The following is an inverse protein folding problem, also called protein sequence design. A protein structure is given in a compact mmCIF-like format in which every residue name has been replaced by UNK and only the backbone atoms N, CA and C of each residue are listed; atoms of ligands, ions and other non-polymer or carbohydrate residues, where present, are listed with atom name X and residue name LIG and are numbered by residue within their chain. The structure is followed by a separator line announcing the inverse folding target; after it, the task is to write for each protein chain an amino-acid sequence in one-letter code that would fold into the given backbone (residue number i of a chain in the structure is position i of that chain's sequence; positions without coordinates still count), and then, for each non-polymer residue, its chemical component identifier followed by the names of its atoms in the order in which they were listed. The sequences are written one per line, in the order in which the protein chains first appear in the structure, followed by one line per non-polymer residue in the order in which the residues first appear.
data_IF_439984454328
#
_entry.id   IF_439984454328
#
_cell.length_a   1.000
_cell.length_b   1.000
_cell.length_c   1.000
_cell.angle_alpha   90.00
_cell.angle_beta   90.00
_cell.angle_gamma   90.00
#
_symmetry.space_group_name_H-M   'P 1'
#
loop_
_entity.id
_entity.type
_entity.pdbx_description
1 polymer ?
#
# COMPACT_ATOMS: atom_id res chain seq x y z
N UNK A 1 -0.88 13.99 2.16
CA UNK A 1 -1.18 15.19 2.64
C UNK A 1 -3.05 15.26 3.25
N UNK A 2 -2.96 15.83 4.78
CA UNK A 2 -4.05 15.75 4.77
C UNK A 2 -4.94 16.94 4.52
N UNK A 3 -6.28 16.95 4.05
CA UNK A 3 -7.20 18.46 3.52
C UNK A 3 -7.06 19.06 2.90
N UNK A 4 -5.76 18.83 1.54
CA UNK A 4 -5.18 20.13 0.91
C UNK A 4 -6.18 20.59 -0.17
N UNK A 5 -7.62 20.74 -0.20
CA UNK A 5 -8.98 20.51 -1.48
C UNK A 5 -7.96 20.80 -2.43
N UNK A 6 -6.67 20.59 -2.97
CA UNK A 6 -6.42 19.44 -4.58
C UNK A 6 -6.25 17.80 -4.40
N UNK A 7 -7.58 17.71 -4.66
CA UNK A 7 -8.10 16.37 -5.23
C UNK A 7 -6.80 15.96 -6.09
N UNK A 8 -6.26 14.62 -6.05
CA UNK A 8 -4.93 14.57 -6.42
C UNK A 8 -5.01 13.55 -7.37
N UNK A 9 -5.76 13.79 -8.45
CA UNK A 9 -6.17 13.26 -9.45
C UNK A 9 -5.15 12.49 -10.42
N UNK A 10 -4.22 12.92 -10.47
CA UNK A 10 -3.04 12.51 -12.03
C UNK A 10 -2.02 12.94 -11.21
N UNK A 11 -0.77 12.12 -10.77
CA UNK A 11 0.44 12.37 -10.39
C UNK A 11 1.71 12.39 -11.71
N UNK A 12 0.85 12.40 -12.64
CA UNK A 12 2.19 12.66 -13.78
C UNK A 12 1.66 14.31 -14.56
N UNK A 13 0.59 15.20 -13.59
CA UNK A 13 0.62 16.63 -14.14
C UNK A 13 1.74 16.96 -13.38
N UNK A 14 2.32 17.88 -13.89
CA UNK A 14 3.78 18.56 -13.14
C UNK A 14 2.68 19.87 -12.48
N UNK A 15 1.60 20.42 -12.95
CA UNK A 15 0.84 21.76 -12.54
C UNK A 15 0.21 21.37 -10.94
N UNK A 16 -0.56 20.12 -11.15
CA UNK A 16 -1.02 19.31 -9.80
C UNK A 16 0.18 19.08 -8.93
N UNK A 17 1.22 18.48 -9.05
CA UNK A 17 2.07 18.61 -8.21
C UNK A 17 2.88 19.36 -7.60
N UNK A 18 2.82 20.31 -8.62
CA UNK A 18 3.44 21.99 -8.14
C UNK A 18 2.57 22.91 -7.23
N UNK A 19 1.67 22.68 -7.28
CA UNK A 19 0.04 23.24 -6.78
C UNK A 19 0.35 22.02 -4.91
N UNK A 20 0.06 20.92 -5.12
CA UNK A 20 0.09 20.08 -4.04
C UNK A 20 1.43 19.97 -3.51
N UNK A 21 2.59 20.68 -3.56
CA UNK A 21 3.45 20.97 -3.03
C UNK A 21 3.90 22.51 -2.15
N UNK A 22 3.33 23.00 -2.92
CA UNK A 22 3.34 24.67 -2.46
C UNK A 22 2.36 24.36 -1.41
N UNK A 23 1.13 23.80 -1.36
CA UNK A 23 0.03 23.43 -0.71
C UNK A 23 1.13 23.08 1.06
N UNK A 24 1.38 21.42 0.28
CA UNK A 24 2.00 20.93 1.39
C UNK A 24 3.22 21.58 2.65
N UNK A 25 3.86 22.47 1.65
CA UNK A 25 4.74 23.21 2.47
C UNK A 25 4.18 23.93 3.47
N UNK A 26 3.21 24.94 2.88
CA UNK A 26 2.91 25.82 3.77
C UNK A 26 1.96 25.43 4.81
N UNK A 27 1.53 24.25 4.82
CA UNK A 27 0.71 23.34 5.53
C UNK A 27 1.72 22.84 7.15
N UNK A 28 3.40 22.09 6.18
CA UNK A 28 4.51 22.21 7.33
C UNK A 28 4.64 22.93 7.87
N UNK A 29 4.72 24.28 7.43
CA UNK A 29 5.37 25.83 8.18
C UNK A 29 4.47 26.26 9.00
N UNK A 30 3.01 25.96 8.92
CA UNK A 30 1.77 25.95 10.29
C UNK A 30 2.23 25.24 11.10
N UNK A 31 2.16 23.68 10.70
CA UNK A 31 2.77 23.09 11.87
C UNK A 31 3.77 23.24 12.80
N UNK A 32 4.46 23.58 12.17
CA UNK A 32 6.10 24.23 12.75
C UNK A 32 5.66 25.57 13.96
N UNK A 33 5.25 26.60 13.13
CA UNK A 33 4.46 27.57 14.26
C UNK A 33 3.95 27.07 14.97
N UNK A 34 2.22 26.10 14.82
CA UNK A 34 1.79 26.15 15.84
C UNK A 34 2.65 25.16 17.14
N UNK A 35 3.44 24.13 16.51
CA UNK A 35 4.08 23.18 17.49
C UNK A 35 4.89 24.52 18.82
N UNK A 36 5.99 25.06 18.20
CA UNK A 36 6.37 25.90 18.44
C UNK A 36 5.56 26.90 19.50
N UNK A 37 4.76 27.43 19.02
CA UNK A 37 3.66 28.29 19.77
C UNK A 37 3.18 28.19 20.83
N UNK A 38 2.41 26.85 20.69
CA UNK A 38 1.01 26.32 21.38
C UNK A 38 1.74 24.69 22.16
N UNK A 39 3.14 24.38 21.81
CA UNK A 39 2.87 22.98 22.38
C UNK A 39 4.15 23.05 23.29
N UNK A 40 4.20 22.89 24.67
CA UNK A 40 5.17 23.45 25.52
C UNK A 40 6.08 21.79 25.31
N UNK A 41 7.61 22.34 25.31
CA UNK A 41 9.17 21.93 25.17
C UNK A 41 9.36 22.06 24.00
N UNK A 42 8.46 22.72 22.86
CA UNK A 42 8.90 22.63 21.66
C UNK A 42 9.38 24.16 21.20
N UNK A 43 9.60 24.96 22.49
CA UNK A 43 10.01 26.72 22.07
C UNK A 43 11.26 27.14 21.41
N UNK A 44 12.78 25.44 21.16
CA UNK A 44 13.84 25.98 20.57
C UNK A 44 13.59 25.00 19.41
N UNK A 45 12.67 24.64 19.65
CA UNK A 45 12.28 23.48 18.26
C UNK A 45 12.39 24.75 16.81
N UNK A 46 12.72 23.96 15.66
CA UNK A 46 12.60 24.34 14.50
C UNK A 46 13.20 23.18 13.02
N UNK A 47 12.44 23.67 12.30
CA UNK A 47 12.02 23.10 10.95
C UNK A 47 13.13 22.66 9.86
N UNK A 48 14.18 21.79 10.23
CA UNK A 48 15.50 21.54 9.79
C UNK A 48 15.32 21.27 8.35
N UNK A 49 14.56 20.54 7.77
CA UNK A 49 14.27 20.37 6.29
C UNK A 49 12.90 19.95 5.75
N UNK A 50 12.81 20.42 4.45
CA UNK A 50 11.53 19.61 3.92
C UNK A 50 12.14 18.43 2.96
N UNK A 51 10.71 17.34 2.82
CA UNK A 51 11.31 16.48 2.12
C UNK A 51 11.41 17.53 -0.22
N UNK A 52 12.06 16.61 -0.85
CA UNK A 52 12.66 17.61 -2.33
C UNK A 52 11.16 17.20 -3.30
N UNK A 53 10.15 16.24 -2.57
CA UNK A 53 9.01 16.05 -3.50
C UNK A 53 7.97 15.96 -2.12
N UNK A 54 6.32 15.90 -2.97
CA UNK A 54 5.56 15.32 -1.76
C UNK A 54 5.27 14.12 -2.07
N UNK A 55 5.02 13.68 -0.80
CA UNK A 55 4.33 12.28 -0.36
C UNK A 55 2.98 11.74 -1.15
N UNK A 56 3.00 10.91 -2.16
CA UNK A 56 1.40 10.75 -3.13
C UNK A 56 1.46 9.23 -2.29
N UNK A 57 0.37 8.96 -1.73
CA UNK A 57 -0.29 7.54 -0.82
C UNK A 57 -1.19 6.99 -1.95
N UNK A 58 -1.71 7.53 -2.88
CA UNK A 58 -2.87 6.72 -3.78
C UNK A 58 -2.78 7.57 -4.63
N UNK A 59 -2.48 6.65 -5.83
CA UNK A 59 -3.04 7.17 -7.85
C UNK A 59 -3.71 6.43 -8.51
N UNK A 60 -2.85 5.99 -9.36
CA UNK A 60 -3.16 4.73 -10.21
C UNK A 60 -3.01 3.60 -9.71
N UNK A 61 -4.13 2.70 -9.82
CA UNK A 61 -3.83 0.92 -9.65
C UNK A 61 -4.03 0.44 -11.01
N UNK A 62 -3.80 -0.96 -10.99
CA UNK A 62 -3.52 -1.53 -11.78
C UNK A 62 -5.36 -2.24 -11.51
N UNK A 63 -5.83 -3.02 -12.92
CA UNK A 63 -6.78 -4.33 -12.79
C UNK A 63 -6.03 -5.50 -13.06
N UNK A 64 -6.03 -6.19 -11.73
CA UNK A 64 -5.25 -7.73 -11.37
C UNK A 64 -6.33 -8.63 -11.70
N UNK A 65 -5.91 -9.97 -11.87
CA UNK A 65 -6.34 -11.33 -12.45
C UNK A 65 -7.82 -10.61 -10.78
N UNK A 66 -7.55 -10.65 -9.72
CA UNK A 66 -7.98 -10.42 -8.57
C UNK A 66 -8.19 -9.16 -8.46
N UNK A 67 -9.05 -8.63 -7.50
CA UNK A 67 -9.02 -6.84 -7.01
C UNK A 67 -9.25 -6.78 -5.20
N UNK A 68 -8.38 -6.94 -4.97
CA UNK A 68 -8.45 -7.13 -3.08
C UNK A 68 -9.63 -6.33 -2.72
N UNK A 69 -10.45 -6.69 -2.18
CA UNK A 69 -11.82 -5.94 -1.28
C UNK A 69 -11.50 -5.13 -0.44
N UNK A 70 -12.77 -4.02 0.01
CA UNK A 70 -12.62 -3.87 1.62
C UNK A 70 -13.33 -5.23 2.27
N UNK A 71 -14.02 -5.63 1.75
CA UNK A 71 -14.75 -7.11 2.61
C UNK A 71 -13.88 -8.30 2.84
N UNK A 72 -12.72 -8.40 2.16
CA UNK A 72 -11.74 -9.18 2.20
C UNK A 72 -10.74 -8.81 3.29
N UNK A 73 -10.77 -7.60 3.30
CA UNK A 73 -9.87 -7.07 4.66
C UNK A 73 -10.50 -7.57 5.86
N UNK A 74 -11.83 -6.84 5.76
CA UNK A 74 -12.41 -6.53 7.12
C UNK A 74 -12.79 -8.15 7.86
N UNK A 75 -13.12 -9.38 6.69
CA UNK A 75 -13.00 -10.74 6.54
C UNK A 75 -12.12 -11.47 7.36
N UNK A 76 -10.82 -10.07 6.93
CA UNK A 76 -9.60 -11.38 7.30
C UNK A 76 -9.39 -12.49 6.34
N UNK A 77 -9.64 -12.43 5.22
CA UNK A 77 -9.93 -13.55 3.85
C UNK A 77 -8.37 -14.10 3.63
N UNK A 78 -8.66 -15.39 3.72
CA UNK A 78 -7.09 -15.93 3.05
C UNK A 78 -7.21 -16.61 1.46
N UNK A 79 -6.27 -16.84 0.60
CA UNK A 79 -6.13 -17.17 -0.10
C UNK A 79 -5.58 -18.05 -0.83
N UNK A 80 -5.79 -19.14 -1.53
CA UNK A 80 -4.86 -20.45 -1.59
C UNK A 80 -3.30 -19.91 -1.83
N UNK A 81 -3.49 -18.47 -3.12
CA UNK A 81 -2.52 -18.25 -3.60
C UNK A 81 -2.03 -16.54 -2.82
N UNK A 82 -2.33 -17.40 -1.79
CA UNK A 82 -1.62 -16.10 -0.94
C UNK A 82 0.32 -16.13 -1.05
N UNK A 83 0.93 -14.97 -0.78
CA UNK A 83 2.39 -14.35 -1.08
C UNK A 83 3.02 -13.30 0.20
N UNK A 84 1.88 -12.93 1.02
CA UNK A 84 2.19 -12.67 2.35
C UNK A 84 0.78 -11.86 2.74
N UNK A 85 0.70 -11.36 3.97
CA UNK A 85 -0.44 -11.07 5.29
C UNK A 85 -0.58 -9.65 6.00
N UNK A 86 -1.69 -9.37 5.92
CA UNK A 86 -1.65 -7.91 6.64
C UNK A 86 -2.51 -7.91 7.69
N UNK A 87 -1.94 -7.59 8.65
CA UNK A 87 -2.81 -7.50 9.71
C UNK A 87 -3.36 -5.86 10.17
N UNK A 88 -2.96 -4.89 9.20
CA UNK A 88 -3.33 -3.51 9.51
C UNK A 88 -4.47 -2.87 9.25
N UNK A 89 -5.16 -2.43 10.77
CA UNK A 89 -6.65 -1.64 9.73
C UNK A 89 -6.42 -1.10 8.60
N UNK A 90 -8.02 -1.08 8.18
CA UNK A 90 -8.35 0.17 7.39
C UNK A 90 -8.22 1.57 7.21
N UNK A 91 -7.04 2.47 7.27
CA UNK A 91 -6.59 3.74 7.51
C UNK A 91 -6.86 4.86 6.64
N UNK A 92 -8.63 5.10 6.62
CA UNK A 92 -9.06 5.85 5.15
C UNK A 92 -9.17 7.57 5.72
N UNK A 93 -8.28 8.09 5.31
CA UNK A 93 -8.46 9.81 5.15
C UNK A 93 -8.79 10.30 4.09
N UNK A 94 -9.88 10.64 4.90
CA UNK A 94 -11.10 11.52 4.08
C UNK A 94 -11.06 12.99 4.09
N UNK A 95 -10.81 13.49 2.53
CA UNK A 95 -10.76 15.26 2.22
C UNK A 95 -12.34 15.31 2.43
N UNK A 96 -12.53 16.21 3.74
CA UNK A 96 -14.18 16.50 3.16
C UNK A 96 -14.57 17.52 4.13
N UNK A 97 -15.62 17.91 4.70
CA UNK A 97 -16.33 18.69 5.92
C UNK A 97 -15.76 17.88 7.13
N UNK A 98 -15.53 16.83 7.23
CA UNK A 98 -14.49 16.43 8.62
C UNK A 98 -13.70 16.12 8.20
N UNK A 99 -12.84 16.83 8.81
CA UNK A 99 -11.38 16.40 9.53
C UNK A 99 -10.68 15.35 10.12
N UNK A 100 -10.62 13.71 9.72
CA UNK A 100 -10.91 12.41 10.26
C UNK A 100 -10.50 11.46 9.30
N UNK A 101 -9.52 10.16 10.43
CA UNK A 101 -8.82 9.61 10.25
C UNK A 101 -10.10 8.52 10.39
N UNK A 102 -10.67 7.48 9.69
CA UNK A 102 -11.78 6.48 9.84
C UNK A 102 -11.16 5.11 9.79
N UNK A 103 -10.95 4.16 11.06
CA UNK A 103 -10.25 3.31 11.39
C UNK A 103 -11.21 2.16 11.32
N UNK A 104 -11.04 1.02 10.18
CA UNK A 104 -12.03 -0.22 10.45
C UNK A 104 -10.98 -1.41 10.55
N UNK A 105 -11.48 -2.29 11.51
CA UNK A 105 -10.50 -3.25 12.21
C UNK A 105 -10.95 -4.48 11.51
N UNK A 106 -10.15 -5.45 11.40
CA UNK A 106 -10.28 -6.72 11.12
C UNK A 106 -10.29 -7.63 12.32
N UNK A 107 -10.41 -9.27 12.41
CA UNK A 107 -10.80 -9.31 13.68
C UNK A 107 -9.59 -9.80 14.58
N UNK A 108 -9.55 -9.78 15.58
CA UNK A 108 -8.30 -9.57 16.44
C UNK A 108 -7.45 -10.73 16.48
N UNK A 109 -5.80 -10.58 16.38
CA UNK A 109 -5.10 -11.69 15.99
C UNK A 109 -5.40 -12.37 14.69
N UNK A 110 -5.81 -12.03 13.82
CA UNK A 110 -6.09 -11.84 12.60
C UNK A 110 -5.48 -11.05 11.16
N UNK A 111 -5.23 -11.95 10.42
CA UNK A 111 -4.69 -10.90 9.09
C UNK A 111 -5.23 -11.71 7.81
N UNK A 112 -5.49 -10.59 6.52
CA UNK A 112 -5.73 -10.63 5.36
C UNK A 112 -4.99 -11.11 4.37
N UNK A 113 -5.19 -12.19 3.84
CA UNK A 113 -4.03 -12.73 2.73
C UNK A 113 -3.74 -12.02 1.60
N UNK A 114 -2.69 -11.86 0.98
CA UNK A 114 -2.47 -11.18 -0.03
C UNK A 114 -2.11 -11.98 -1.21
N UNK A 115 -3.47 -12.10 -2.04
CA UNK A 115 -3.21 -13.05 -3.09
C UNK A 115 -2.20 -13.01 -4.39
N UNK A 116 -1.55 -13.56 -4.93
CA UNK A 116 -0.62 -13.75 -6.16
C UNK A 116 -1.25 -12.76 -7.15
N UNK A 117 -2.65 -13.11 -7.68
CA UNK A 117 -3.34 -12.57 -8.59
C UNK A 117 -3.73 -10.98 -8.24
N UNK A 118 -3.45 -10.62 -7.57
CA UNK A 118 -3.61 -9.11 -6.91
C UNK A 118 -2.70 -8.29 -7.86
N UNK A 119 -1.67 -9.15 -7.87
CA UNK A 119 -0.45 -8.24 -8.89
C UNK A 119 -0.05 -8.59 -9.89
N UNK A 120 -0.57 -9.88 -11.16
CA UNK A 120 -0.75 -10.32 -12.24
C UNK A 120 -2.24 -8.95 -13.14
N UNK A 121 -1.06 -8.19 -13.75
CA UNK A 121 -1.95 -7.67 -14.56
C UNK A 121 -3.05 -8.31 -15.15
N UNK A 122 -4.22 -8.10 -15.20
CA UNK A 122 -4.99 -8.95 -16.36
C UNK A 122 -5.41 -9.10 -17.35
N UNK A 123 -4.54 -7.60 -18.28
CA UNK A 123 -4.73 -7.98 -19.68
C UNK A 123 -3.07 -7.77 -20.26
N UNK A 124 -1.87 -8.48 -19.14
CA UNK A 124 -0.49 -8.26 -19.51
C UNK A 124 -0.50 -9.98 -19.13
N UNK A 125 0.75 -10.53 -20.06
CA UNK A 125 0.93 -11.67 -19.99
C UNK A 125 2.54 -11.96 -19.18
N UNK A 126 3.09 -11.10 -19.01
CA UNK A 126 4.44 -11.03 -17.78
C UNK A 126 4.18 -9.49 -17.72
N UNK A 127 3.41 -8.94 -16.97
CA UNK A 127 3.14 -8.20 -15.81
C UNK A 127 2.55 -8.02 -14.80
N UNK A 128 3.85 -7.76 -13.90
CA UNK A 128 3.61 -7.43 -12.49
C UNK A 128 3.46 -5.70 -11.90
N UNK A 129 2.72 -6.01 -10.82
CA UNK A 129 2.64 -4.40 -10.45
C UNK A 129 2.66 -4.93 -8.86
N UNK A 130 3.28 -4.06 -8.37
CA UNK A 130 4.03 -4.94 -6.95
C UNK A 130 3.89 -3.38 -5.93
N UNK A 131 3.72 -3.23 -4.78
CA UNK A 131 3.43 -2.08 -4.40
C UNK A 131 2.13 -1.32 -4.49
N UNK A 132 2.43 0.34 -4.17
CA UNK A 132 1.04 0.77 -3.81
C UNK A 132 0.00 0.85 -5.34
N UNK A 133 1.13 0.64 -6.34
CA UNK A 133 -0.23 0.58 -7.48
C UNK A 133 -0.63 -1.30 -8.09
N UNK A 134 -0.42 -2.07 -7.07
CA UNK A 134 -1.62 -3.26 -6.88
C UNK A 134 -2.76 -3.24 -6.94
N UNK A 135 -3.45 -4.21 -7.75
CA UNK A 135 -4.96 -4.20 -7.71
C UNK A 135 -5.76 -4.45 -6.61
N UNK A 136 -6.42 -3.46 -6.22
CA UNK A 136 -7.32 -3.48 -4.82
C UNK A 136 -7.85 -1.60 -5.04
N UNK A 137 -9.77 -2.52 -3.83
CA UNK A 137 -10.49 -1.44 -3.87
C UNK A 137 -9.40 -0.48 -2.81
N UNK A 138 -9.93 1.40 -3.05
CA UNK A 138 -9.27 2.18 -2.19
C UNK A 138 -9.16 2.17 -0.24
N UNK A 139 -10.37 1.35 0.00
CA UNK A 139 -10.30 1.14 0.94
C UNK A 139 -9.23 -0.43 1.56
N UNK A 140 -9.34 -0.97 0.97
CA UNK A 140 -8.34 -2.51 1.27
C UNK A 140 -7.22 -1.90 0.84
N UNK A 141 -6.74 -0.84 -0.01
CA UNK A 141 -5.51 -0.61 -0.36
C UNK A 141 -4.80 0.30 0.41
N UNK A 142 -5.89 1.08 1.38
CA UNK A 142 -5.49 1.60 2.52
C UNK A 142 -4.94 1.30 3.94
N UNK A 143 -5.64 -0.27 4.32
CA UNK A 143 -4.85 -1.09 4.91
C UNK A 143 -3.31 -2.55 4.34
N UNK A 144 -3.58 -2.51 3.31
CA UNK A 144 -2.63 -3.22 2.84
C UNK A 144 -1.13 -2.94 1.91
N UNK A 145 -1.14 -1.60 1.79
CA UNK A 145 -0.21 -1.19 1.68
C UNK A 145 0.85 -0.14 1.81
N UNK A 146 1.15 -0.87 3.40
CA UNK A 146 2.24 -0.63 4.42
C UNK A 146 3.41 -1.30 3.89
N UNK A 147 4.68 -0.46 4.11
CA UNK A 147 6.12 -0.59 3.32
C UNK A 147 6.41 -1.98 3.58
N UNK A 148 6.04 -2.69 4.84
CA UNK A 148 6.07 -4.01 4.72
C UNK A 148 5.86 -5.28 3.70
N UNK A 149 4.81 -4.82 3.44
CA UNK A 149 3.54 -5.82 2.76
C UNK A 149 3.73 -5.59 1.13
N UNK A 150 4.42 -4.12 0.85
CA UNK A 150 4.94 -3.51 -0.32
C UNK A 150 6.48 -4.33 -0.79
N UNK A 151 7.24 -4.89 0.01
CA UNK A 151 8.21 -5.49 0.01
C UNK A 151 8.18 -6.91 -0.36
N UNK A 152 7.02 -7.52 0.58
CA UNK A 152 6.48 -8.64 0.40
C UNK A 152 5.86 -9.25 -0.96
N UNK A 153 5.17 -8.13 -1.45
CA UNK A 153 4.68 -8.22 -2.33
C UNK A 153 5.53 -8.02 -3.83
N UNK A 154 7.25 -7.19 -3.71
CA UNK A 154 8.41 -7.18 -4.39
C UNK A 154 8.49 -8.38 -4.27
N UNK A 155 9.17 -8.95 -3.06
CA UNK A 155 9.88 -10.69 -3.17
C UNK A 155 8.84 -11.14 -4.18
N UNK A 156 7.53 -11.29 -3.40
CA UNK A 156 6.79 -12.66 -4.26
C UNK A 156 6.72 -12.31 -6.52
N UNK A 157 6.61 -10.76 -6.50
CA UNK A 157 6.49 -11.09 -8.06
C UNK A 157 8.19 -11.12 -8.41
N UNK A 158 9.59 -11.01 -8.02
CA UNK A 158 10.61 -10.95 -8.55
C UNK A 158 10.76 -12.41 -8.46
N UNK A 159 10.47 -13.68 -7.15
CA UNK A 159 10.38 -15.17 -7.35
C UNK A 159 9.26 -15.22 -7.95
N UNK A 160 8.20 -15.26 -8.57
CA UNK A 160 7.23 -16.00 -9.37
C UNK A 160 8.36 -15.68 -10.82
N UNK A 161 8.60 -14.42 -11.20
CA UNK A 161 9.31 -13.98 -12.31
C UNK A 161 10.03 -15.22 -12.90
N UNK A 162 11.32 -14.85 -11.42
CA UNK A 162 11.92 -16.23 -11.73
C UNK A 162 11.78 -17.27 -12.15
N UNK A 163 10.70 -17.82 -11.38
CA UNK A 163 10.34 -19.60 -11.56
C UNK A 163 9.41 -19.48 -13.07
N UNK A 164 9.03 -18.46 -13.24
CA UNK A 164 8.30 -18.28 -14.98
C UNK A 164 9.44 -18.69 -16.22
N UNK A 165 10.54 -18.06 -16.30
CA UNK A 165 11.41 -18.26 -16.83
C UNK A 165 12.10 -19.82 -15.93
N UNK A 166 12.00 -20.59 -15.51
CA UNK A 166 12.64 -21.73 -15.65
C UNK A 166 11.70 -22.38 -15.99
N UNK A 167 10.44 -22.64 -15.46
CA UNK A 167 9.08 -23.18 -16.15
C UNK A 167 9.12 -23.40 -17.76
N UNK A 168 10.01 -22.28 -18.53
CA UNK A 168 9.53 -21.69 -20.04
C UNK A 168 7.96 -20.95 -20.46
N UNK A 169 7.76 -20.57 -19.08
CA UNK A 169 6.40 -20.18 -19.05
C UNK A 169 5.68 -18.69 -18.70
N UNK A 170 4.84 -18.10 -18.13
CA UNK A 170 4.21 -17.19 -17.74
C UNK A 170 4.16 -17.38 -16.42
N UNK A 171 4.27 -15.86 -15.49
CA UNK A 171 3.75 -15.80 -14.26
C UNK A 171 2.98 -16.45 -13.50
N UNK A 172 1.50 -17.15 -14.63
CA UNK A 172 0.37 -17.79 -14.38
C UNK A 172 0.89 -19.41 -14.85
N UNK A 173 1.53 -19.87 -15.01
CA UNK A 173 2.43 -20.97 -15.53
C UNK A 173 2.79 -21.71 -14.07
N UNK A 174 3.29 -20.60 -12.99
CA UNK A 174 4.55 -21.05 -12.30
C UNK A 174 3.21 -21.96 -10.90
N UNK A 175 3.78 -22.81 -10.37
CA UNK A 175 3.16 -23.83 -9.70
C UNK A 175 3.08 -22.89 -8.21
N UNK A 176 1.47 -22.63 -7.72
CA UNK A 176 1.69 -21.60 -6.60
C UNK A 176 2.51 -22.53 -5.14
N UNK A 177 2.64 -23.62 -5.16
CA UNK A 177 2.91 -24.35 -4.00
C UNK A 177 4.75 -24.05 -4.35
N UNK A 178 4.72 -24.13 -5.54
CA UNK A 178 6.99 -23.73 -5.85
C UNK A 178 6.83 -22.38 -5.09
N UNK A 179 6.38 -21.31 -5.21
CA UNK A 179 6.34 -19.95 -5.26
C UNK A 179 6.23 -19.88 -3.49
N UNK A 180 5.37 -20.39 -2.99
CA UNK A 180 5.04 -19.97 -1.80
C UNK A 180 6.30 -20.75 -0.58
N UNK A 181 6.65 -22.12 -1.14
CA UNK A 181 7.46 -22.48 -0.50
C UNK A 181 9.16 -21.89 -0.70
N UNK A 182 9.72 -21.06 -1.83
CA UNK A 182 11.02 -20.20 -2.18
C UNK A 182 10.23 -19.09 -1.09
N UNK A 183 9.29 -18.55 -0.94
CA UNK A 183 9.01 -17.56 0.01
C UNK A 183 9.39 -18.27 1.51
N UNK A 184 8.66 -19.11 1.52
CA UNK A 184 8.86 -19.74 2.65
C UNK A 184 10.20 -20.07 3.25
N UNK A 185 11.15 -20.60 2.47
CA UNK A 185 12.63 -20.88 2.76
C UNK A 185 13.24 -19.32 2.81
N UNK A 186 13.12 -18.65 2.27
CA UNK A 186 12.98 -17.17 3.01
C UNK A 186 12.61 -16.12 3.75
N UNK A 187 11.84 -16.84 4.68
CA UNK A 187 11.50 -16.53 5.87
C UNK A 187 10.09 -15.92 5.33
N UNK A 188 9.47 -15.63 5.08
CA UNK A 188 8.08 -15.42 4.26
C UNK A 188 7.09 -15.70 5.33
N UNK A 189 6.40 -14.94 5.91
CA UNK A 189 5.08 -15.42 6.85
C UNK A 189 3.83 -15.28 5.98
N UNK A 190 3.43 -16.51 5.64
CA UNK A 190 2.20 -16.75 4.52
C UNK A 190 0.81 -17.67 5.06
N UNK A 191 0.77 -17.86 6.45
CA UNK A 191 -0.25 -18.12 7.40
C UNK A 191 -0.53 -17.33 8.85
N UNK A 192 -1.50 -17.54 9.20
CA UNK A 192 -1.83 -17.09 10.29
C UNK A 192 -1.23 -17.82 11.74
N UNK A 193 -0.10 -17.79 12.26
CA UNK A 193 0.04 -18.60 13.52
C UNK A 193 -1.39 -19.32 14.10
N UNK A 194 -1.40 -20.69 14.35
CA UNK A 194 -2.46 -21.13 15.34
C UNK A 194 -2.01 -20.69 16.74
N UNK A 195 -3.23 -20.13 17.38
CA UNK A 195 -2.52 -19.51 19.09
C UNK A 195 -2.54 -21.08 20.06
#
# INVERSE_FOLDING_TARGET
IFGSGVSMCNATDPDVLTRAEMEGRRQALEYARFLIDRVPGYRYASLVAMSTQIGLRETRRVFGDYRLTRDDVLTARQFDDQIGLCGAPIEDHHGGKGTGTTWEYLPDGTAVGIPLSTLIVRDGVNVLAAGRCFSATHDAQASVRSMAQCMAMGQAAGTVAALAVDHRGTVRDVPIRELQSRLRAHGAILEVGAR
#
